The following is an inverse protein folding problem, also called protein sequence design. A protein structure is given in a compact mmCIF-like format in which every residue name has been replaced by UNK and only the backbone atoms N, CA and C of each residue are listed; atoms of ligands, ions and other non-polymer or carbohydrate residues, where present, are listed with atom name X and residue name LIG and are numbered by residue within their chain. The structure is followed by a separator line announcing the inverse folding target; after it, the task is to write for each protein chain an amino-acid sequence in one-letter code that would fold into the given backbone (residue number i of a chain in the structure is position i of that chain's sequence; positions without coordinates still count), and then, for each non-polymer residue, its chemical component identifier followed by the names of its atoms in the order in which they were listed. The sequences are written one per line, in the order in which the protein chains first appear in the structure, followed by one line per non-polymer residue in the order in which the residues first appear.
data_IF_727347555070
#
_entry.id   IF_727347555070
#
_cell.length_a   1.000
_cell.length_b   1.000
_cell.length_c   1.000
_cell.angle_alpha   90.00
_cell.angle_beta   90.00
_cell.angle_gamma   90.00
#
_symmetry.space_group_name_H-M   'P 1'
#
loop_
_entity.id
_entity.type
_entity.pdbx_description
1 polymer ?
#
# COMPACT_ATOMS: atom_id res chain seq x y z
N UNK A 1 -29.86 -9.53 -11.84
CA UNK A 1 -28.24 -9.58 -12.37
C UNK A 1 -27.72 -8.47 -11.12
N UNK A 2 -28.29 -7.54 -10.77
CA UNK A 2 -27.38 -6.27 -10.02
C UNK A 2 -26.75 -7.45 -8.84
N UNK A 3 -27.48 -8.23 -7.88
CA UNK A 3 -26.91 -8.89 -7.09
C UNK A 3 -25.61 -9.82 -7.31
N UNK A 4 -25.81 -10.59 -8.47
CA UNK A 4 -24.08 -11.10 -8.96
C UNK A 4 -22.98 -10.05 -9.33
N UNK A 5 -23.39 -9.10 -9.88
CA UNK A 5 -22.44 -7.82 -10.26
C UNK A 5 -21.49 -7.59 -9.16
N UNK A 6 -22.64 -6.82 -7.65
CA UNK A 6 -22.36 -6.82 -6.32
C UNK A 6 -21.30 -7.84 -5.93
N UNK A 7 -21.44 -8.90 -5.92
CA UNK A 7 -20.50 -9.87 -4.98
C UNK A 7 -19.48 -9.99 -5.94
N UNK A 8 -19.49 -10.31 -7.06
CA UNK A 8 -18.33 -10.20 -7.97
C UNK A 8 -17.43 -8.85 -7.63
N UNK A 9 -18.09 -8.04 -7.76
CA UNK A 9 -17.09 -6.56 -7.42
C UNK A 9 -17.14 -6.96 -6.04
N UNK A 10 -17.41 -7.40 -5.40
CA UNK A 10 -16.66 -7.58 -4.03
C UNK A 10 -16.11 -8.73 -3.46
N UNK A 11 -16.13 -9.41 -4.10
CA UNK A 11 -15.17 -10.47 -4.06
C UNK A 11 -14.15 -9.97 -4.57
N UNK A 12 -13.83 -9.40 -5.83
CA UNK A 12 -12.40 -8.84 -6.41
C UNK A 12 -12.17 -7.42 -5.70
N UNK A 13 -12.98 -6.44 -5.22
CA UNK A 13 -12.68 -5.64 -3.82
C UNK A 13 -11.76 -6.16 -2.87
N UNK A 14 -12.30 -7.43 -2.25
CA UNK A 14 -11.45 -8.14 -0.76
C UNK A 14 -10.41 -8.60 -1.74
N UNK A 15 -10.10 -9.16 -2.62
CA UNK A 15 -8.92 -9.84 -2.73
C UNK A 15 -8.33 -8.67 -2.87
N UNK A 16 -8.19 -7.30 -3.71
CA UNK A 16 -7.61 -6.65 -3.58
C UNK A 16 -7.27 -5.81 -2.73
N UNK A 17 -7.80 -6.16 -1.62
CA UNK A 17 -7.39 -5.07 -0.14
C UNK A 17 -6.57 -6.20 0.55
N UNK A 18 -6.32 -7.28 0.31
CA UNK A 18 -6.01 -8.02 1.16
C UNK A 18 -4.18 -7.92 0.72
N UNK A 19 -4.73 -8.29 -1.04
CA UNK A 19 -3.37 -7.78 -1.67
C UNK A 19 -2.39 -6.73 -1.56
N UNK A 20 -3.28 -5.51 -1.14
CA UNK A 20 -2.54 -4.30 -0.91
C UNK A 20 -2.34 -3.71 0.37
N UNK A 21 -2.55 -4.65 1.39
CA UNK A 21 -2.18 -4.95 2.62
C UNK A 21 -1.21 -5.58 2.98
N UNK A 22 -1.03 -6.70 2.22
CA UNK A 22 -0.25 -7.69 2.73
C UNK A 22 1.06 -7.14 1.99
N UNK A 23 1.67 -6.66 0.92
CA UNK A 23 2.94 -6.07 0.78
C UNK A 23 3.39 -5.28 1.61
N UNK A 24 2.72 -4.14 2.51
CA UNK A 24 3.60 -3.17 3.27
C UNK A 24 3.78 -4.09 4.43
N UNK A 25 2.64 -5.04 4.65
CA UNK A 25 2.98 -5.81 6.16
C UNK A 25 4.27 -6.17 5.98
N UNK A 26 4.63 -7.33 4.61
CA UNK A 26 5.81 -8.19 4.79
C UNK A 26 7.11 -7.34 4.04
N UNK A 27 7.01 -6.40 3.67
CA UNK A 27 7.67 -5.46 3.45
C UNK A 27 8.55 -5.26 4.63
N UNK A 28 7.67 -4.30 5.45
CA UNK A 28 8.14 -3.96 6.75
C UNK A 28 8.85 -4.63 8.08
N UNK A 29 8.27 -6.25 7.69
CA UNK A 29 8.34 -7.24 8.68
C UNK A 29 10.49 -7.93 7.55
N UNK A 30 10.67 -7.97 6.83
CA UNK A 30 11.67 -8.25 5.65
C UNK A 30 12.58 -6.76 6.47
N UNK A 31 12.43 -5.64 6.57
CA UNK A 31 13.44 -4.23 6.85
C UNK A 31 13.20 -4.87 8.60
N UNK A 32 12.49 -5.42 9.35
CA UNK A 32 12.68 -5.42 10.72
C UNK A 32 13.71 -6.61 10.90
N UNK A 33 13.83 -8.01 10.21
CA UNK A 33 14.57 -8.73 10.61
C UNK A 33 15.67 -8.62 9.92
N UNK A 34 16.14 -8.14 8.84
CA UNK A 34 17.23 -7.30 8.36
C UNK A 34 18.07 -6.44 9.16
N UNK A 35 17.45 -5.47 10.27
CA UNK A 35 18.12 -4.51 11.55
C UNK A 35 18.80 -5.35 12.70
N UNK A 36 18.45 -6.47 12.64
CA UNK A 36 18.93 -7.72 13.76
C UNK A 36 20.82 -8.15 13.05
N UNK A 37 21.00 -7.98 12.13
CA UNK A 37 22.08 -7.70 11.25
C UNK A 37 22.87 -6.70 11.64
N UNK A 38 22.96 -5.84 12.32
CA UNK A 38 23.66 -4.73 13.04
C UNK A 38 23.63 -3.51 11.65
N UNK A 39 23.87 -2.40 11.74
CA UNK A 39 23.59 -1.55 10.94
C UNK A 39 24.73 -1.53 9.62
N UNK A 40 25.29 -2.08 9.20
CA UNK A 40 26.77 -2.35 8.21
C UNK A 40 26.27 -2.88 7.04
N UNK A 41 26.38 -2.68 5.65
CA UNK A 41 25.73 -3.29 4.88
C UNK A 41 26.16 -4.50 4.49
N UNK A 42 25.66 -5.17 4.23
CA UNK A 42 26.35 -6.68 3.79
C UNK A 42 25.49 -6.68 2.01
N UNK A 43 25.92 -6.61 1.23
CA UNK A 43 26.04 -6.11 -0.48
C UNK A 43 25.05 -7.39 -0.71
N UNK A 44 25.47 -8.20 -0.69
CA UNK A 44 24.65 -9.70 -1.18
C UNK A 44 22.80 -9.33 -0.42
N UNK A 45 22.86 -9.15 0.87
CA UNK A 45 21.71 -9.78 1.83
C UNK A 45 21.17 -8.52 1.70
N UNK A 46 21.60 -7.56 1.38
CA UNK A 46 20.78 -5.97 1.15
C UNK A 46 20.59 -5.89 -0.46
N UNK A 47 21.02 -6.49 -1.35
CA UNK A 47 20.74 -6.25 -2.63
C UNK A 47 19.48 -7.62 -2.98
N UNK A 48 19.09 -8.47 -1.99
CA UNK A 48 17.90 -9.64 -2.12
C UNK A 48 17.28 -8.65 -1.44
N UNK A 49 17.25 -7.87 -0.68
CA UNK A 49 16.50 -7.33 0.67
C UNK A 49 15.44 -5.85 -0.66
N UNK A 50 16.39 -5.39 -1.29
CA UNK A 50 16.49 -4.23 -1.83
C UNK A 50 15.11 -5.07 -3.28
N UNK A 51 15.49 -5.63 -3.64
CA UNK A 51 15.25 -6.25 -4.84
C UNK A 51 14.26 -6.97 -4.83
N UNK A 52 13.77 -7.47 -3.65
CA UNK A 52 12.28 -7.91 -2.96
C UNK A 52 11.21 -6.80 -2.84
N UNK A 53 11.92 -5.92 -2.13
CA UNK A 53 10.98 -4.39 -2.01
C UNK A 53 10.62 -3.84 -2.93
N UNK A 54 11.09 -3.46 -3.88
CA UNK A 54 11.34 -2.79 -5.64
C UNK A 54 9.99 -3.91 -5.68
N UNK A 55 10.44 -5.70 -6.24
CA UNK A 55 9.85 -6.44 -6.88
C UNK A 55 8.21 -6.00 -6.68
N UNK A 56 7.91 -6.05 -5.21
CA UNK A 56 6.56 -5.79 -4.62
C UNK A 56 5.92 -4.82 -4.89
N UNK A 57 6.30 -3.57 -5.55
CA UNK A 57 6.26 -2.24 -5.66
C UNK A 57 4.58 -2.19 -6.40
N UNK A 58 5.21 -2.85 -7.92
CA UNK A 58 4.49 -2.75 -9.06
C UNK A 58 2.90 -3.59 -8.79
N UNK A 59 2.96 -4.58 -7.80
CA UNK A 59 1.70 -5.44 -7.53
C UNK A 59 0.78 -4.37 -6.83
N UNK A 60 1.28 -3.68 -5.89
CA UNK A 60 0.80 -2.70 -4.58
C UNK A 60 0.20 -2.14 -5.52
N UNK A 61 0.33 -1.07 -6.35
CA UNK A 61 -0.29 -0.17 -7.06
C UNK A 61 -1.34 -1.01 -8.01
N UNK A 62 -1.46 -1.95 -8.44
CA UNK A 62 -2.30 -2.54 -9.12
C UNK A 62 -3.56 -3.12 -8.31
N UNK A 63 -3.16 -3.31 -6.94
CA UNK A 63 -3.84 -3.47 -6.30
C UNK A 63 -4.51 -2.20 -5.57
N UNK A 64 -4.31 -0.97 -5.59
CA UNK A 64 -4.56 0.45 -5.07
C UNK A 64 -6.14 0.54 -6.88
N UNK A 65 -5.44 0.49 -7.81
CA UNK A 65 -5.97 0.82 -8.81
C UNK A 65 -7.48 -0.20 -8.74
N UNK A 66 -7.34 -1.70 -8.27
CA UNK A 66 -8.41 -2.25 -8.85
C UNK A 66 -9.61 -1.61 -7.70
N UNK A 67 -8.85 -1.56 -6.31
CA UNK A 67 -9.66 -1.18 -5.32
C UNK A 67 -9.92 0.11 -5.27
N UNK A 68 -9.47 0.72 -6.13
CA UNK A 68 -10.68 2.06 -6.55
C UNK A 68 -11.94 1.76 -7.57
N UNK A 69 -11.69 1.33 -8.59
CA UNK A 69 -12.34 0.82 -8.98
C UNK A 69 -13.48 -0.03 -8.94
N UNK A 70 -13.44 -1.18 -7.98
CA UNK A 70 -14.57 -1.76 -7.94
C UNK A 70 -15.04 -1.33 -6.90
N UNK A 71 -14.04 -0.53 -5.65
CA UNK A 71 -14.84 0.27 -4.99
C UNK A 71 -15.88 1.64 -5.60
N UNK A 72 -15.69 1.96 -6.51
CA UNK A 72 -16.83 2.73 -7.37
C UNK A 72 -17.62 2.52 -8.29
N UNK A 73 -17.36 1.24 -8.83
CA UNK A 73 -18.18 -0.11 -9.30
C UNK A 73 -19.45 -0.09 -8.60
N UNK A 74 -19.43 -0.50 -7.06
CA UNK A 74 -20.18 -0.72 -6.21
C UNK A 74 -21.71 0.24 -6.30
N UNK A 75 -21.45 1.54 -6.02
CA UNK A 75 -22.17 2.06 -6.14
C UNK A 75 -22.95 2.68 -7.29
N UNK A 76 -22.35 2.86 -8.27
CA UNK A 76 -22.51 3.03 -9.64
C UNK A 76 -23.02 1.91 -10.21
N UNK A 77 -23.01 0.59 -9.75
CA UNK A 77 -24.03 -0.32 -10.19
C UNK A 77 -25.30 -0.46 -9.46
N UNK A 78 -25.83 0.00 -8.20
CA UNK A 78 -26.65 0.44 -7.63
C UNK A 78 -27.70 1.82 -8.47
N UNK A 79 -26.59 2.34 -8.94
CA UNK A 79 -27.15 3.43 -9.44
C UNK A 79 -27.75 3.45 -11.08
N UNK A 80 -26.70 2.49 -11.55
CA UNK A 80 -27.65 1.98 -13.07
C UNK A 80 -29.00 0.84 -13.12
N UNK A 81 -28.94 0.31 -12.37
CA UNK A 81 -30.37 -0.45 -12.08
C UNK A 81 -31.23 0.35 -10.85
N UNK A 82 -31.23 1.14 -10.17
CA UNK A 82 -32.47 1.73 -9.76
C UNK A 82 -32.70 2.98 -10.03
N UNK A 83 -31.69 4.13 -10.49
CA UNK A 83 -31.49 5.42 -10.87
C UNK A 83 -31.07 6.16 -10.02
N UNK A 84 -30.80 5.99 -8.53
CA UNK A 84 -30.34 6.36 -7.57
C UNK A 84 -29.26 5.88 -6.87
N UNK A 85 -28.74 6.89 -5.88
CA UNK A 85 -27.68 6.15 -5.18
C UNK A 85 -27.98 5.60 -3.84
N UNK A 86 -27.93 4.42 -3.52
CA UNK A 86 -28.19 3.82 -2.27
C UNK A 86 -28.50 4.75 -0.98
N UNK A 87 -29.06 5.19 -0.36
CA UNK A 87 -29.42 5.89 0.72
C UNK A 87 -28.41 5.33 1.62
N UNK A 88 -27.60 6.29 2.56
CA UNK A 88 -26.52 5.66 3.51
C UNK A 88 -26.74 6.61 4.98
N UNK A 89 -27.22 6.37 6.06
CA UNK A 89 -26.79 6.62 7.20
C UNK A 89 -25.76 7.28 7.97
N UNK A 90 -25.95 8.32 8.36
CA UNK A 90 -24.97 9.78 8.44
C UNK A 90 -23.97 9.10 8.85
N UNK A 91 -23.93 7.94 9.94
CA UNK A 91 -22.64 6.83 9.70
C UNK A 91 -21.59 6.53 8.95
N UNK A 92 -22.23 5.43 8.37
CA UNK A 92 -21.91 4.84 6.77
C UNK A 92 -21.28 6.01 5.86
N UNK A 93 -21.70 7.01 5.76
CA UNK A 93 -21.53 8.49 5.10
C UNK A 93 -19.89 9.00 5.33
N UNK A 94 -20.14 9.20 7.30
CA UNK A 94 -18.63 9.39 7.81
C UNK A 94 -18.33 8.24 7.55
N UNK A 95 -17.69 6.99 7.41
CA UNK A 95 -17.10 6.07 7.66
C UNK A 95 -16.25 5.93 6.02
N UNK A 96 -17.48 6.01 5.02
CA UNK A 96 -17.22 6.22 3.74
C UNK A 96 -16.40 7.60 3.68
N UNK A 97 -16.19 8.85 3.92
CA UNK A 97 -15.58 9.66 4.14
C UNK A 97 -14.04 9.44 4.43
N UNK A 98 -14.36 8.68 5.51
CA UNK A 98 -12.91 8.31 6.06
C UNK A 98 -12.19 7.44 5.42
N UNK A 99 -12.73 6.51 5.32
CA UNK A 99 -11.99 5.39 3.82
C UNK A 99 -11.57 6.22 2.64
N UNK A 100 -12.33 6.65 2.11
CA UNK A 100 -11.76 7.64 0.56
C UNK A 100 -10.10 8.16 1.11
N UNK A 101 -10.71 9.31 2.38
CA UNK A 101 -9.31 10.17 3.02
C UNK A 101 -7.88 9.35 2.98
N UNK A 102 -8.28 8.15 3.51
CA UNK A 102 -7.18 6.64 4.02
C UNK A 102 -6.77 6.56 2.66
N UNK A 103 -7.73 6.00 1.50
CA UNK A 103 -6.91 5.87 0.28
C UNK A 103 -6.03 6.80 -0.35
N UNK A 104 -6.89 7.73 -0.29
CA UNK A 104 -6.23 8.97 -0.94
C UNK A 104 -4.55 9.51 -0.27
N UNK A 105 -4.58 9.35 0.91
CA UNK A 105 -3.30 9.02 1.61
C UNK A 105 -2.62 8.49 1.47
N UNK A 106 -2.56 6.90 1.49
CA UNK A 106 -2.18 5.78 0.87
C UNK A 106 -1.51 5.78 -1.05
N UNK A 107 -2.23 6.20 -1.60
CA UNK A 107 -1.70 6.62 -3.31
C UNK A 107 -0.77 7.89 -2.80
N UNK A 108 -0.93 8.91 -2.04
CA UNK A 108 0.33 9.66 -2.14
C UNK A 108 1.50 8.88 -1.18
N UNK A 109 1.12 8.56 -0.66
CA UNK A 109 2.66 7.72 0.08
C UNK A 109 3.28 6.70 -1.21
N UNK A 110 2.65 6.30 -2.16
CA UNK A 110 2.72 5.06 -2.65
C UNK A 110 3.49 6.07 -4.15
N UNK A 111 3.05 7.03 -4.39
CA UNK A 111 3.48 7.49 -5.66
C UNK A 111 5.18 8.22 -5.06
N UNK A 112 5.07 9.12 -3.75
CA UNK A 112 6.15 8.93 -3.07
C UNK A 112 7.35 8.23 -3.31
N UNK A 113 6.56 6.92 -2.67
CA UNK A 113 8.24 5.46 -2.57
C UNK A 113 8.39 5.29 -3.92
N UNK A 114 7.44 5.50 -4.99
CA UNK A 114 8.26 4.65 -5.66
C UNK A 114 8.52 5.90 -6.66
N UNK A 115 8.06 6.75 -7.15
CA UNK A 115 8.78 8.16 -8.14
C UNK A 115 10.01 8.79 -7.33
N UNK A 116 10.21 8.71 -5.73
CA UNK A 116 11.46 9.94 -5.38
C UNK A 116 12.36 8.74 -4.43
N UNK A 117 11.20 7.61 -3.73
CA UNK A 117 12.22 6.97 -2.59
C UNK A 117 13.30 5.99 -3.35
N UNK A 118 12.44 4.79 -4.08
CA UNK A 118 12.78 3.52 -4.77
C UNK A 118 14.04 4.34 -5.89
N UNK A 119 13.94 5.06 -6.25
CA UNK A 119 14.86 5.52 -7.32
C UNK A 119 16.32 6.15 -6.80
N UNK A 120 15.63 7.14 -5.96
CA UNK A 120 17.08 7.97 -4.97
C UNK A 120 17.81 6.31 -4.46
N UNK A 121 17.06 5.41 -3.90
CA UNK A 121 17.86 4.27 -3.01
C UNK A 121 18.48 3.65 -4.34
N UNK A 122 17.70 3.01 -5.18
CA UNK A 122 18.81 2.24 -6.61
C UNK A 122 19.80 3.12 -7.04
N UNK A 123 19.98 4.47 -7.27
CA UNK A 123 21.24 4.89 -7.47
C UNK A 123 22.23 4.90 -6.24
N UNK A 124 21.65 5.11 -5.30
CA UNK A 124 22.90 5.01 -4.19
C UNK A 124 23.71 3.67 -4.38
N UNK A 125 22.52 2.57 -4.50
CA UNK A 125 22.94 1.18 -4.23
C UNK A 125 23.62 0.97 -5.32
N UNK A 126 23.52 1.66 -6.33
CA UNK A 126 24.32 0.88 -7.92
C UNK A 126 25.49 1.34 -7.56
N UNK A 127 26.43 2.13 -6.72
CA UNK A 127 27.60 2.63 -6.42
C UNK A 127 28.13 1.83 -5.96
N UNK A 128 27.71 0.93 -4.82
CA UNK A 128 28.34 -0.10 -4.26
C UNK A 128 28.65 -1.07 -4.70
N UNK A 129 29.34 -1.66 -4.20
CA UNK A 129 30.33 -2.77 -4.88
C UNK A 129 30.76 -4.16 -3.78
N UNK A 130 30.70 -4.98 -4.08
CA UNK A 130 31.07 -6.05 -2.82
C UNK A 130 32.86 -6.08 -2.67
N UNK A 131 33.58 -5.60 -3.70
CA UNK A 131 35.07 -5.97 -3.37
C UNK A 131 35.14 -4.25 -2.92
N UNK A 132 34.59 -3.20 -2.53
CA UNK A 132 35.21 -1.76 -2.14
C UNK A 132 33.74 -1.55 -1.02
N UNK A 133 34.76 -1.02 -0.08
CA UNK A 133 34.14 -0.21 1.36
C UNK A 133 33.01 0.67 0.79
N UNK A 134 32.13 0.82 0.78
CA UNK A 134 31.21 2.03 0.20
C UNK A 134 31.59 3.45 1.23
N UNK A 135 31.80 4.74 0.23
CA UNK A 135 31.65 5.81 0.73
C UNK A 135 31.15 6.45 2.14
N UNK A 136 31.63 6.49 3.18
CA UNK A 136 30.80 6.57 4.81
C UNK A 136 29.31 7.88 4.61
N UNK A 137 29.51 8.93 3.58
CA UNK A 137 28.59 9.90 3.35
C UNK A 137 27.42 8.74 2.68
N UNK A 138 27.88 7.96 1.59
CA UNK A 138 26.56 7.28 0.90
C UNK A 138 26.13 6.31 1.43
N UNK A 139 26.91 5.26 2.49
CA UNK A 139 26.13 4.48 3.29
C UNK A 139 25.04 5.52 4.32
N UNK A 140 25.78 6.55 4.69
CA UNK A 140 24.67 6.82 5.77
C UNK A 140 23.53 7.60 5.12
N UNK A 141 23.47 8.21 3.55
CA UNK A 141 21.93 8.65 2.68
C UNK A 141 21.31 7.57 2.47
N UNK A 142 22.11 5.93 2.14
CA UNK A 142 21.25 5.11 2.00
C UNK A 142 20.52 4.53 3.28
N UNK A 143 20.88 4.32 4.27
CA UNK A 143 20.26 4.00 5.40
C UNK A 143 19.45 4.86 5.66
N UNK A 144 19.47 6.09 5.70
CA UNK A 144 18.51 7.10 6.16
C UNK A 144 17.35 7.32 4.69
N UNK A 145 17.42 6.63 3.65
CA UNK A 145 16.06 6.44 2.68
C UNK A 145 15.67 5.02 3.04
N UNK A 146 16.24 4.32 3.22
CA UNK A 146 15.40 3.32 3.72
C UNK A 146 14.87 3.01 5.42
N UNK A 147 15.18 4.04 6.18
CA UNK A 147 14.25 4.38 6.93
C UNK A 147 13.58 5.38 6.44
N UNK A 148 13.46 6.06 5.87
CA UNK A 148 12.37 6.67 5.72
C UNK A 148 11.49 5.75 5.00
N UNK A 149 11.38 5.08 3.99
CA UNK A 149 10.72 4.24 3.06
C UNK A 149 10.06 3.33 4.23
N UNK A 150 10.70 2.61 5.07
CA UNK A 150 10.31 1.81 6.24
C UNK A 150 8.96 2.67 7.11
N UNK A 151 8.91 3.66 7.10
CA UNK A 151 8.11 5.17 8.00
C UNK A 151 7.15 4.85 7.24
N UNK A 152 7.31 5.69 5.86
CA UNK A 152 6.37 5.36 5.13
C UNK A 152 4.97 3.83 4.89
N UNK A 153 6.02 3.35 4.64
CA UNK A 153 5.21 2.09 4.85
C UNK A 153 4.45 1.79 6.08
N UNK A 154 5.18 2.15 7.05
CA UNK A 154 3.98 2.22 8.26
C UNK A 154 2.94 2.61 8.28
N UNK A 155 3.05 3.99 8.17
CA UNK A 155 1.65 5.34 8.00
C UNK A 155 0.98 4.37 6.89
N UNK A 156 1.44 4.00 6.11
CA UNK A 156 0.70 3.77 5.01
C UNK A 156 -0.14 1.86 5.14
N UNK A 157 0.42 1.02 6.18
CA UNK A 157 -0.12 -0.12 7.18
C UNK A 157 -1.37 0.70 7.93
N UNK A 158 -1.53 1.51 8.91
CA UNK A 158 -2.07 2.34 9.61
C UNK A 158 -3.77 3.10 9.01
N UNK A 159 -3.00 3.33 7.55
CA UNK A 159 -4.33 3.60 6.91
C UNK A 159 -5.06 3.02 6.16
N UNK A 160 -4.31 1.59 5.65
CA UNK A 160 -4.82 0.08 5.57
C UNK A 160 -6.12 -0.66 6.32
N UNK A 161 -5.33 -0.11 7.89
CA UNK A 161 -5.99 -0.76 8.97
C UNK A 161 -7.43 0.15 9.15
N UNK A 162 -7.22 1.82 9.12
CA UNK A 162 -8.55 2.24 9.29
C UNK A 162 -9.58 2.13 7.90
N UNK A 163 -8.98 1.92 6.76
CA UNK A 163 -9.48 1.84 5.69
C UNK A 163 -10.29 0.00 5.88
N UNK A 164 -10.21 -0.79 6.57
CA UNK A 164 -10.41 -2.05 6.88
C UNK A 164 -11.75 -1.93 8.45
N UNK A 165 -11.34 -1.03 9.02
CA UNK A 165 -12.35 -0.73 10.16
C UNK A 165 -13.55 -0.02 9.56
N UNK A 166 -13.17 1.11 8.94
CA UNK A 166 -14.43 1.72 8.05
C UNK A 166 -14.75 1.03 7.73
N UNK A 167 -14.61 0.40 6.49
CA UNK A 167 -15.39 -0.38 5.77
C UNK A 167 -16.30 -1.53 6.10
N UNK A 168 -16.21 -1.91 7.70
CA UNK A 168 -17.23 -2.79 8.08
C UNK A 168 -18.68 -1.95 8.65
N UNK A 169 -18.53 -0.65 8.97
CA UNK A 169 -19.56 0.38 8.97
C UNK A 169 -20.42 0.15 7.53
N UNK A 170 -20.00 0.22 6.56
CA UNK A 170 -20.62 0.25 5.45
C UNK A 170 -21.33 -0.80 4.99
N UNK A 171 -21.21 -1.92 5.73
CA UNK A 171 -22.10 -2.87 5.70
C UNK A 171 -23.21 -3.21 6.98
N UNK A 172 -23.37 -2.69 8.25
CA UNK A 172 -24.10 -2.98 8.77
C UNK A 172 -25.37 -2.23 8.80
N UNK A 173 -25.62 -1.39 7.88
CA UNK A 173 -26.93 -0.89 7.66
C UNK A 173 -27.45 -1.12 6.14
N UNK A 174 -27.60 -2.13 5.77
CA UNK A 174 -27.66 -2.37 4.53
C UNK A 174 -29.32 -3.30 4.81
N UNK A 175 -29.60 -3.15 5.94
CA UNK A 175 -31.26 -3.65 6.10
C UNK A 175 -32.17 -2.54 5.54
#
# INVERSE_FOLDING_TARGET
MENLIYSLLLALHNIALVGCAAAPFYNRNIVKNRAQYGPKLFYELDKVVEDTLQGNAPYCITFIIVLFFTGMAMPFNHYLFHGAFKELSSIASIALAVKLLSIFAMIYIMIVIFFKINPAINKIFFTFTKDSKPDTQEEAGFFKLRARRKKLCEICLYFAIIVLVSSAFLGFNMN
#
